data_IF_076982366998
#
_entry.id   IF_076982366998
#
_cell.length_a   1.000
_cell.length_b   1.000
_cell.length_c   1.000
_cell.angle_alpha   90.00
_cell.angle_beta   90.00
_cell.angle_gamma   90.00
#
_symmetry.space_group_name_H-M   'P 1'
#
loop_
_entity.id
_entity.type
_entity.pdbx_description
1 polymer ?
#
# COMPACT_ATOMS: atom_id res chain seq x y z
N UNK A 1 -17.10 30.39 26.78
CA UNK A 1 -16.01 30.36 25.68
C UNK A 1 -15.05 30.66 26.67
N UNK A 2 -13.79 29.58 26.04
CA UNK A 2 -13.31 29.28 24.97
C UNK A 2 -12.19 27.87 25.27
N UNK A 3 -11.53 27.39 24.33
CA UNK A 3 -11.95 26.75 22.50
C UNK A 3 -11.49 25.72 22.98
N UNK A 4 -11.71 23.98 22.75
CA UNK A 4 -11.26 22.74 22.35
C UNK A 4 -10.25 23.17 21.01
N UNK A 5 -8.99 22.87 21.60
CA UNK A 5 -8.09 22.60 20.12
C UNK A 5 -8.33 20.88 19.96
N UNK A 6 -9.32 20.88 18.96
CA UNK A 6 -9.14 18.90 18.53
C UNK A 6 -7.98 18.96 17.33
N UNK A 7 -7.16 18.16 17.39
CA UNK A 7 -5.95 17.71 16.59
C UNK A 7 -6.47 16.31 16.32
N UNK A 8 -7.54 16.42 15.06
CA UNK A 8 -7.24 15.19 14.31
C UNK A 8 -6.68 14.49 13.14
N UNK A 9 -5.50 13.97 14.63
CA UNK A 9 -4.21 12.75 13.64
C UNK A 9 -5.44 11.68 13.32
N UNK A 10 -5.89 11.92 11.49
CA UNK A 10 -6.22 10.34 10.82
C UNK A 10 -5.07 9.19 10.43
N UNK A 11 -4.57 8.64 12.25
CA UNK A 11 -3.57 7.26 12.01
C UNK A 11 -4.06 6.62 11.14
N UNK A 12 -3.82 6.11 9.89
CA UNK A 12 -4.63 5.12 9.22
C UNK A 12 -4.20 3.86 9.74
N UNK A 13 -4.63 3.38 10.97
CA UNK A 13 -4.36 2.42 11.45
C UNK A 13 -5.76 1.24 10.74
N UNK A 14 -4.60 0.77 9.70
CA UNK A 14 -5.08 -0.68 8.98
C UNK A 14 -5.92 -1.57 10.10
N UNK A 15 -7.48 -1.40 10.08
CA UNK A 15 -8.46 -2.05 10.73
C UNK A 15 -8.16 -3.44 10.15
N UNK A 16 -7.39 -4.28 11.58
CA UNK A 16 -7.45 -5.56 11.23
C UNK A 16 -8.65 -5.95 11.35
N UNK A 17 -8.43 -7.63 10.59
CA UNK A 17 -9.22 -8.32 10.79
C UNK A 17 -10.06 -8.53 11.80
N UNK A 18 -11.48 -7.80 12.45
CA UNK A 18 -12.00 -8.79 13.30
C UNK A 18 -12.86 -9.76 13.24
N UNK A 19 -13.06 -10.71 13.98
CA UNK A 19 -14.31 -12.09 13.99
C UNK A 19 -14.78 -11.58 15.27
N UNK A 20 -16.06 -11.87 15.38
CA UNK A 20 -17.19 -11.98 15.33
C UNK A 20 -17.41 -13.14 16.96
N UNK A 21 -18.02 -13.11 18.19
CA UNK A 21 -18.12 -14.16 18.19
C UNK A 21 -18.54 -15.57 18.27
N UNK A 22 -19.20 -15.44 17.04
CA UNK A 22 -19.92 -16.56 15.84
C UNK A 22 -18.82 -16.96 14.56
N UNK A 23 -17.21 -16.75 15.23
CA UNK A 23 -16.02 -16.88 14.14
C UNK A 23 -16.41 -16.48 12.99
N UNK A 24 -17.43 -15.49 12.34
CA UNK A 24 -17.26 -14.51 11.72
C UNK A 24 -16.44 -13.67 11.21
N UNK A 25 -16.08 -13.16 10.52
CA UNK A 25 -15.21 -12.23 10.43
C UNK A 25 -16.47 -10.66 9.85
N UNK A 26 -16.05 -9.69 10.63
CA UNK A 26 -16.96 -8.36 10.79
C UNK A 26 -16.32 -7.36 9.63
N UNK A 27 -17.13 -7.08 8.95
CA UNK A 27 -16.75 -5.94 7.79
C UNK A 27 -15.95 -5.86 6.67
N UNK A 28 -15.91 -6.91 6.23
CA UNK A 28 -14.86 -7.61 5.09
C UNK A 28 -14.94 -6.28 4.19
N UNK A 29 -14.12 -6.21 3.84
CA UNK A 29 -13.45 -4.87 2.49
C UNK A 29 -13.06 -5.51 1.06
N UNK A 30 -12.53 -7.10 1.36
CA UNK A 30 -12.38 -7.39 0.10
C UNK A 30 -11.05 -7.88 0.18
N UNK A 31 -10.23 -7.61 1.29
CA UNK A 31 -8.98 -8.05 1.20
C UNK A 31 -8.51 -8.93 1.70
N UNK A 32 -7.32 -9.97 1.30
CA UNK A 32 -7.08 -10.93 2.02
C UNK A 32 -8.63 -12.32 1.85
N UNK A 33 -8.92 -12.56 0.45
CA UNK A 33 -10.08 -13.49 0.40
C UNK A 33 -9.87 -15.16 0.81
N UNK A 34 -8.26 -15.05 0.68
CA UNK A 34 -8.24 -16.80 1.29
C UNK A 34 -8.39 -16.50 3.05
N UNK A 35 -7.94 -15.94 4.00
CA UNK A 35 -8.47 -15.70 5.11
C UNK A 35 -10.04 -15.55 5.54
N UNK A 36 -10.30 -14.46 4.62
CA UNK A 36 -11.80 -14.59 4.92
C UNK A 36 -13.00 -15.91 4.54
N UNK A 37 -12.19 -16.92 3.21
CA UNK A 37 -12.99 -18.20 3.07
C UNK A 37 -12.91 -19.10 4.01
N UNK A 38 -11.75 -19.00 4.90
CA UNK A 38 -11.36 -20.17 5.81
C UNK A 38 -12.42 -19.41 6.81
N UNK A 39 -12.32 -18.70 7.14
CA UNK A 39 -13.21 -18.25 8.74
C UNK A 39 -14.63 -18.04 8.01
N UNK A 40 -15.26 -17.75 7.18
CA UNK A 40 -16.48 -18.16 7.13
C UNK A 40 -16.86 -19.54 6.48
N UNK A 41 -15.93 -20.14 6.28
CA UNK A 41 -16.46 -21.48 6.26
C UNK A 41 -16.34 -22.47 7.68
N UNK A 42 -15.60 -22.18 8.58
CA UNK A 42 -15.13 -22.64 10.10
C UNK A 42 -16.62 -22.09 10.42
N UNK A 43 -17.03 -20.32 10.43
CA UNK A 43 -18.43 -20.73 10.92
C UNK A 43 -19.54 -21.12 10.63
N UNK A 44 -19.47 -21.76 8.67
CA UNK A 44 -20.43 -22.53 8.38
C UNK A 44 -20.65 -24.12 9.01
N UNK A 45 -19.16 -24.74 9.82
CA UNK A 45 -19.31 -25.49 9.74
C UNK A 45 -19.55 -25.69 11.36
N UNK A 46 -19.21 -24.36 12.18
CA UNK A 46 -19.85 -24.41 13.55
C UNK A 46 -21.28 -24.18 13.64
N UNK A 47 -21.97 -23.81 12.73
CA UNK A 47 -23.36 -24.16 12.59
C UNK A 47 -24.22 -25.13 12.05
N UNK A 48 -23.35 -25.89 11.83
CA UNK A 48 -23.63 -27.00 10.80
C UNK A 48 -24.44 -26.74 9.78
N UNK A 49 -23.89 -25.73 8.75
CA UNK A 49 -24.40 -24.84 7.59
C UNK A 49 -23.76 -24.97 6.12
N UNK A 50 -22.42 -25.79 6.19
CA UNK A 50 -21.24 -25.92 5.52
C UNK A 50 -22.04 -26.76 4.52
N UNK A 51 -22.54 -27.78 4.50
CA UNK A 51 -23.34 -28.71 3.01
C UNK A 51 -24.36 -27.76 2.28
N UNK A 52 -25.10 -26.91 3.24
CA UNK A 52 -25.81 -26.04 2.32
C UNK A 52 -25.37 -25.08 1.61
N UNK A 53 -24.55 -24.68 2.56
CA UNK A 53 -23.48 -23.24 2.18
C UNK A 53 -22.90 -23.24 1.11
N UNK A 54 -22.21 -24.75 0.71
CA UNK A 54 -21.46 -25.39 -0.58
C UNK A 54 -22.32 -25.44 -1.42
N UNK A 55 -23.62 -25.73 -1.55
CA UNK A 55 -24.28 -26.21 -2.07
C UNK A 55 -24.21 -27.67 -2.40
N UNK A 56 -23.74 -28.53 -1.80
CA UNK A 56 -23.73 -29.95 -1.52
C UNK A 56 -25.27 -30.65 -1.50
N UNK A 57 -25.84 -29.70 -0.27
CA UNK A 57 -27.03 -30.12 -0.15
C UNK A 57 -28.13 -29.45 -0.50
N UNK A 58 -29.16 -30.10 -1.56
CA UNK A 58 -30.07 -29.01 -2.04
C UNK A 58 -31.72 -29.33 -1.58
N UNK A 59 -32.28 -28.69 -2.09
CA UNK A 59 -33.76 -28.86 -1.79
C UNK A 59 -34.18 -30.24 -2.35
N UNK A 60 -34.84 -31.00 -1.68
CA UNK A 60 -35.10 -32.07 -2.20
C UNK A 60 -36.90 -32.21 -2.36
N UNK A 61 -37.20 -32.51 -3.39
CA UNK A 61 -38.90 -32.53 -3.47
C UNK A 61 -39.63 -33.41 -2.54
N UNK A 62 -39.14 -34.65 -2.07
CA UNK A 62 -39.61 -35.77 -1.39
C UNK A 62 -39.50 -35.27 0.41
N UNK A 63 -38.99 -34.10 0.46
CA UNK A 63 -39.34 -34.31 1.86
C UNK A 63 -40.69 -33.12 2.44
N UNK A 64 -40.82 -33.35 3.36
CA UNK A 64 -42.33 -32.82 4.59
C UNK A 64 -41.98 -31.39 4.41
N UNK A 65 -43.21 -30.93 4.90
CA UNK A 65 -43.08 -29.31 4.80
C UNK A 65 -42.19 -29.07 5.98
N UNK A 66 -42.26 -29.83 7.20
CA UNK A 66 -40.84 -29.63 8.23
C UNK A 66 -39.58 -28.91 8.17
N UNK A 67 -39.17 -30.22 7.12
CA UNK A 67 -37.60 -30.37 6.54
C UNK A 67 -37.33 -29.10 5.51
N UNK A 68 -38.33 -28.93 4.65
CA UNK A 68 -38.38 -27.90 3.99
C UNK A 68 -38.39 -26.70 4.72
N UNK A 69 -39.38 -26.36 5.78
CA UNK A 69 -38.91 -25.48 6.59
C UNK A 69 -37.90 -25.11 7.20
N UNK A 70 -36.99 -26.15 7.92
CA UNK A 70 -35.43 -26.06 8.34
C UNK A 70 -34.66 -25.65 7.31
N UNK A 71 -34.79 -26.44 6.69
CA UNK A 71 -34.05 -25.73 5.25
C UNK A 71 -33.99 -24.53 4.63
N UNK A 72 -35.01 -23.57 4.43
CA UNK A 72 -35.26 -22.28 4.29
C UNK A 72 -34.73 -21.68 5.63
N UNK A 73 -34.88 -22.13 7.49
CA UNK A 73 -34.15 -21.14 8.60
C UNK A 73 -32.67 -21.32 8.45
N UNK A 74 -32.20 -22.67 7.75
CA UNK A 74 -30.38 -22.69 7.14
C UNK A 74 -30.33 -21.64 6.47
N UNK A 75 -30.54 -21.73 5.26
CA UNK A 75 -30.85 -20.91 4.03
C UNK A 75 -30.58 -19.17 4.79
N UNK A 76 -31.53 -18.88 5.56
CA UNK A 76 -32.02 -17.36 6.18
C UNK A 76 -30.72 -17.53 6.97
N UNK A 77 -30.23 -17.99 7.74
CA UNK A 77 -29.36 -18.25 8.76
C UNK A 77 -27.60 -17.99 7.76
N UNK A 78 -27.14 -18.75 6.57
CA UNK A 78 -26.39 -18.29 5.82
C UNK A 78 -26.27 -17.07 5.31
N UNK A 79 -27.29 -16.55 4.88
CA UNK A 79 -27.52 -14.68 4.49
C UNK A 79 -27.16 -14.01 5.28
N UNK A 80 -27.61 -13.93 6.90
CA UNK A 80 -27.25 -13.21 7.90
C UNK A 80 -26.08 -13.27 8.08
N UNK A 81 -25.53 -14.38 8.30
CA UNK A 81 -23.78 -14.62 8.73
C UNK A 81 -23.14 -13.84 7.46
N UNK A 82 -23.45 -14.44 6.03
CA UNK A 82 -22.72 -13.61 5.12
C UNK A 82 -23.02 -12.15 5.23
N UNK A 83 -24.19 -11.36 5.20
CA UNK A 83 -24.74 -10.12 5.59
C UNK A 83 -23.67 -9.11 6.96
N UNK A 84 -23.59 -10.23 7.84
CA UNK A 84 -22.99 -9.62 8.72
C UNK A 84 -21.33 -9.19 8.47
N UNK A 85 -20.85 -10.53 7.87
CA UNK A 85 -19.20 -10.01 7.45
C UNK A 85 -19.30 -9.21 6.73
N UNK A 86 -19.72 -8.84 5.95
CA UNK A 86 -19.55 -7.94 4.38
C UNK A 86 -19.54 -6.70 5.25
N UNK A 87 -18.75 -5.79 4.39
CA UNK A 87 -18.49 -4.15 4.44
C UNK A 87 -20.06 -4.00 3.50
N UNK A 88 -20.76 -2.82 3.86
CA UNK A 88 -21.96 -2.48 3.39
C UNK A 88 -22.06 -2.29 1.55
N UNK A 89 -20.74 -2.21 1.21
CA UNK A 89 -20.56 -1.94 -0.12
C UNK A 89 -20.80 -3.67 -0.87
N UNK A 90 -20.27 -4.57 -0.26
CA UNK A 90 -19.77 -5.73 -0.54
C UNK A 90 -21.28 -6.30 -0.34
N UNK A 91 -21.62 -6.04 0.86
CA UNK A 91 -23.35 -7.17 1.08
C UNK A 91 -23.97 -6.73 0.27
N UNK A 92 -24.45 -5.50 0.10
CA UNK A 92 -25.47 -4.30 -1.54
C UNK A 92 -25.07 -5.65 -2.63
N UNK A 93 -23.50 -5.64 -3.42
CA UNK A 93 -23.43 -6.79 -4.57
C UNK A 93 -24.32 -7.87 -4.00
N UNK A 94 -23.65 -8.82 -3.01
CA UNK A 94 -24.51 -9.85 -2.53
C UNK A 94 -25.05 -10.53 -2.75
N UNK A 95 -26.20 -9.23 -2.01
CA UNK A 95 -27.78 -9.33 -1.95
C UNK A 95 -29.19 -9.83 -2.68
N UNK A 96 -28.40 -8.92 -3.89
CA UNK A 96 -29.64 -9.29 -4.62
C UNK A 96 -29.76 -10.59 -5.38
N UNK A 97 -28.69 -12.38 -4.21
CA UNK A 97 -28.90 -13.78 -4.62
C UNK A 97 -30.29 -13.97 -4.13
N UNK A 98 -31.18 -14.92 -4.63
CA UNK A 98 -32.04 -15.25 -3.79
C UNK A 98 -31.70 -16.42 -2.58
N UNK A 99 -30.96 -16.91 -2.12
CA UNK A 99 -30.25 -18.11 -1.31
C UNK A 99 -29.23 -17.38 -0.89
N UNK A 100 -28.74 -18.32 -0.07
CA UNK A 100 -27.41 -18.06 1.15
C UNK A 100 -26.44 -18.90 0.18
N UNK A 101 -26.99 -20.05 -0.25
CA UNK A 101 -26.03 -20.64 -1.31
C UNK A 101 -25.92 -19.86 -2.42
N UNK A 102 -26.63 -19.18 -3.01
CA UNK A 102 -26.16 -18.35 -4.20
C UNK A 102 -25.18 -16.93 -3.76
N UNK A 103 -25.63 -16.24 -2.22
CA UNK A 103 -24.66 -15.57 -2.29
C UNK A 103 -23.01 -15.98 -1.92
N UNK A 104 -23.02 -17.19 -0.86
CA UNK A 104 -21.83 -17.76 -1.24
C UNK A 104 -21.08 -18.26 -2.51
N UNK A 105 -21.90 -18.66 -3.13
CA UNK A 105 -21.35 -19.01 -4.72
C UNK A 105 -20.61 -17.98 -5.78
N UNK A 106 -21.72 -16.96 -5.75
CA UNK A 106 -21.16 -15.41 -6.22
C UNK A 106 -19.98 -14.87 -5.56
N UNK A 107 -19.45 -14.75 -3.96
CA UNK A 107 -18.40 -14.31 -3.35
C UNK A 107 -17.11 -14.98 -3.80
N UNK A 108 -17.34 -16.94 -4.09
CA UNK A 108 -16.65 -17.78 -4.53
C UNK A 108 -16.09 -17.31 -6.02
N UNK A 109 -17.29 -16.92 -6.94
CA UNK A 109 -16.93 -16.67 -8.02
C UNK A 109 -16.44 -15.44 -8.32
N UNK A 110 -16.64 -14.30 -7.33
CA UNK A 110 -16.03 -12.80 -7.53
C UNK A 110 -14.29 -12.79 -7.16
N UNK A 111 -14.09 -13.84 -6.25
CA UNK A 111 -12.80 -14.17 -5.99
C UNK A 111 -11.91 -15.63 -5.95
N UNK A 112 -12.02 -16.09 -6.45
CA UNK A 112 -11.88 -17.12 -6.41
C UNK A 112 -12.10 -17.89 -7.45
N UNK A 113 -12.85 -17.43 -8.61
CA UNK A 113 -12.70 -17.04 -10.20
C UNK A 113 -11.27 -16.59 -10.11
N UNK A 114 -10.44 -17.59 -10.37
CA UNK A 114 -9.12 -17.39 -10.71
C UNK A 114 -9.21 -16.77 -12.09
N UNK A 115 -9.51 -15.62 -12.70
CA UNK A 115 -10.29 -15.43 -14.29
C UNK A 115 -11.45 -14.05 -14.58
N UNK A 116 -11.46 -13.17 -13.11
CA UNK A 116 -12.24 -12.29 -13.03
C UNK A 116 -10.54 -11.25 -13.90
N UNK A 117 -11.12 -10.63 -14.97
CA UNK A 117 -9.94 -10.14 -15.93
C UNK A 117 -10.45 -8.55 -14.89
N UNK A 118 -11.64 -8.22 -14.73
CA UNK A 118 -12.03 -7.02 -14.00
C UNK A 118 -11.26 -6.58 -12.59
N UNK A 119 -11.15 -7.98 -11.57
CA UNK A 119 -10.72 -8.19 -10.11
C UNK A 119 -8.72 -7.98 -10.16
N UNK A 120 -8.50 -8.46 -10.88
CA UNK A 120 -7.29 -8.92 -11.68
C UNK A 120 -6.66 -7.32 -12.08
N UNK A 121 -7.44 -6.86 -12.98
CA UNK A 121 -7.25 -5.43 -13.58
C UNK A 121 -6.91 -4.65 -12.45
N UNK A 122 -8.33 -4.34 -11.22
CA UNK A 122 -8.60 -3.82 -10.39
C UNK A 122 -7.39 -3.82 -9.58
N UNK A 123 -7.01 -4.73 -9.05
CA UNK A 123 -6.22 -5.44 -8.17
C UNK A 123 -4.21 -4.78 -8.30
N UNK A 124 -4.35 -4.58 -9.97
CA UNK A 124 -3.20 -4.45 -10.67
C UNK A 124 -2.94 -2.66 -10.56
N UNK A 125 -4.12 -2.24 -10.78
CA UNK A 125 -4.66 -0.74 -10.63
C UNK A 125 -4.19 -0.02 -9.55
N UNK A 126 -4.61 -1.03 -8.08
CA UNK A 126 -4.49 -0.88 -6.67
C UNK A 126 -3.40 -0.62 -6.62
N UNK A 127 -2.24 -1.59 -7.10
CA UNK A 127 -1.31 -1.73 -6.63
C UNK A 127 -0.10 -0.69 -7.76
N UNK A 128 -0.49 -0.39 -8.20
CA UNK A 128 0.23 0.21 -9.65
C UNK A 128 0.16 2.15 -8.69
N UNK A 129 -1.31 1.94 -8.42
CA UNK A 129 -1.38 3.21 -7.56
C UNK A 129 -0.51 3.68 -6.02
N UNK A 130 -0.37 2.07 -5.40
CA UNK A 130 0.06 2.37 -4.31
C UNK A 130 1.76 2.02 -4.25
N UNK A 131 2.28 1.81 -5.50
CA UNK A 131 3.80 1.65 -6.29
C UNK A 131 4.43 3.23 -5.94
N UNK A 132 3.08 3.92 -6.78
CA UNK A 132 2.99 5.47 -7.14
C UNK A 132 3.00 6.40 -5.76
N UNK A 133 2.42 6.20 -4.89
CA UNK A 133 2.52 6.82 -3.73
C UNK A 133 3.25 6.57 -3.13
N UNK A 134 3.87 5.45 -2.64
CA UNK A 134 4.65 5.00 -1.49
C UNK A 134 5.88 5.84 -2.02
N UNK A 135 6.13 6.71 -0.78
CA UNK A 135 7.44 7.92 -0.51
C UNK A 135 8.16 7.16 1.05
N UNK A 136 9.10 7.76 1.05
CA UNK A 136 9.51 7.41 1.86
C UNK A 136 9.78 9.32 2.78
N UNK A 137 9.19 9.53 4.12
CA UNK A 137 9.22 10.40 4.46
C UNK A 137 10.12 10.88 5.41
N UNK A 138 10.76 12.28 5.42
CA UNK A 138 12.12 12.26 6.21
C UNK A 138 13.22 11.57 6.56
N UNK A 139 13.80 11.26 7.77
CA UNK A 139 14.44 10.28 7.57
C UNK A 139 13.88 8.79 8.52
N UNK A 140 12.87 8.61 7.46
CA UNK A 140 12.55 6.82 7.34
C UNK A 140 13.92 5.81 7.34
N UNK A 141 13.44 4.42 7.70
CA UNK A 141 14.07 3.50 7.17
C UNK A 141 13.92 2.71 6.07
N UNK A 142 15.20 3.42 5.33
CA UNK A 142 15.07 3.23 4.17
C UNK A 142 15.35 1.43 3.62
N UNK A 143 15.78 0.78 4.54
CA UNK A 143 15.66 -1.04 4.34
C UNK A 143 13.73 -1.36 4.05
N UNK A 144 13.02 -0.62 5.13
CA UNK A 144 11.89 -1.03 5.19
C UNK A 144 10.92 -0.66 3.75
N UNK A 145 11.59 0.74 3.91
CA UNK A 145 10.86 1.55 2.29
C UNK A 145 10.82 0.86 1.10
N UNK A 146 12.59 0.18 0.67
CA UNK A 146 12.69 -0.11 -0.27
C UNK A 146 12.00 -1.75 -0.12
N UNK A 147 12.31 -2.38 0.92
CA UNK A 147 11.67 -3.79 0.95
C UNK A 147 9.74 -3.35 0.57
N UNK A 148 9.39 -2.43 0.94
CA UNK A 148 7.85 -2.65 0.64
C UNK A 148 7.90 -2.26 -0.78
N UNK A 149 8.59 -1.49 -1.69
CA UNK A 149 8.63 -1.45 -3.15
C UNK A 149 8.68 -2.32 -4.17
N UNK A 150 9.58 -3.84 -3.39
CA UNK A 150 10.16 -4.90 -4.16
C UNK A 150 8.64 -5.56 -3.73
N UNK A 151 8.27 -6.04 -2.49
CA UNK A 151 6.77 -6.27 -2.54
C UNK A 151 5.88 -6.01 -3.42
N UNK A 152 5.61 -5.20 -3.40
CA UNK A 152 4.47 -4.16 -4.43
C UNK A 152 5.14 -4.67 -5.87
N UNK A 153 6.21 -4.60 -6.84
CA UNK A 153 6.51 -5.18 -7.76
C UNK A 153 6.47 -6.64 -7.94
N UNK A 154 6.71 -7.43 -6.70
CA UNK A 154 6.67 -9.07 -7.12
C UNK A 154 4.95 -9.28 -6.97
N UNK A 155 4.20 -8.73 -6.37
CA UNK A 155 2.86 -9.02 -6.46
C UNK A 155 2.02 -8.46 -7.91
N UNK A 156 2.54 -7.50 -8.18
CA UNK A 156 2.55 -6.90 -9.93
C UNK A 156 2.65 -8.33 -11.01
N UNK A 157 4.04 -8.81 -10.55
CA UNK A 157 4.69 -9.69 -11.22
C UNK A 157 3.47 -11.04 -10.75
N UNK A 158 3.28 -11.47 -9.89
CA UNK A 158 2.46 -12.48 -9.70
C UNK A 158 1.04 -12.58 -10.31
N UNK A 159 0.65 -11.41 -10.19
CA UNK A 159 -0.85 -10.63 -11.24
C UNK A 159 -0.37 -10.80 -12.65
N UNK A 160 0.55 -11.03 -13.46
CA UNK A 160 1.09 -11.17 -14.74
C UNK A 160 1.22 -9.78 -15.15
N UNK A 161 1.29 -8.37 -14.46
CA UNK A 161 1.52 -6.98 -14.65
C UNK A 161 3.17 -6.59 -14.38
N UNK A 162 4.15 -7.30 -15.13
CA UNK A 162 5.73 -7.43 -14.35
C UNK A 162 5.89 -5.75 -14.32
N UNK A 163 6.53 -4.97 -13.85
CA UNK A 163 6.95 -3.62 -13.74
C UNK A 163 8.71 -3.79 -14.26
N UNK A 164 8.61 -2.91 -15.28
CA UNK A 164 9.90 -2.72 -15.96
C UNK A 164 11.05 -2.30 -15.31
N UNK A 165 12.35 -3.08 -15.14
CA UNK A 165 13.62 -2.30 -14.38
C UNK A 165 13.90 -0.69 -14.37
N UNK A 166 13.57 -0.23 -15.76
CA UNK A 166 13.55 1.36 -15.58
C UNK A 166 12.35 2.25 -15.27
N UNK A 167 11.37 1.53 -14.92
CA UNK A 167 10.03 2.18 -14.48
C UNK A 167 10.71 2.10 -12.57
N UNK A 168 11.09 0.86 -12.33
CA UNK A 168 11.28 0.50 -10.83
C UNK A 168 12.16 1.35 -10.31
N UNK A 169 13.44 1.77 -10.92
CA UNK A 169 14.89 2.60 -10.84
C UNK A 169 14.00 3.47 -10.78
N UNK A 170 13.08 4.46 -11.67
CA UNK A 170 12.23 5.82 -11.94
C UNK A 170 11.37 5.96 -10.58
N UNK A 171 10.80 4.91 -10.09
CA UNK A 171 10.14 4.80 -8.83
C UNK A 171 10.79 5.17 -7.92
N UNK A 172 11.57 4.20 -7.70
CA UNK A 172 12.90 4.01 -6.16
C UNK A 172 13.64 5.72 -6.31
N UNK A 173 13.93 5.82 -6.76
CA UNK A 173 14.50 7.46 -6.63
C UNK A 173 13.32 8.81 -6.54
N UNK A 174 12.06 8.67 -7.37
CA UNK A 174 11.47 9.44 -7.09
C UNK A 174 10.94 8.89 -5.49
N UNK A 175 11.34 8.32 -4.85
CA UNK A 175 10.25 7.47 -3.87
C UNK A 175 10.62 7.90 -2.44
N UNK A 176 11.99 8.52 -2.38
CA UNK A 176 13.28 9.08 -1.57
C UNK A 176 13.22 10.71 -1.41
N UNK A 177 13.40 11.00 -0.04
CA UNK A 177 13.05 12.83 -0.04
C UNK A 177 14.39 13.32 -0.52
N UNK A 178 14.27 14.43 -0.40
CA UNK A 178 15.21 15.17 -0.61
C UNK A 178 15.83 15.80 0.03
N UNK A 179 17.16 14.54 0.49
CA UNK A 179 18.29 15.05 1.38
C UNK A 179 19.50 15.04 -0.30
N UNK A 180 20.27 15.77 0.43
CA UNK A 180 21.51 15.83 -0.47
C UNK A 180 22.22 14.31 -0.64
N UNK A 181 22.20 13.48 -0.16
CA UNK A 181 22.97 12.20 -0.06
C UNK A 181 22.47 11.57 -1.28
N UNK A 182 20.32 11.89 -1.28
CA UNK A 182 19.94 11.07 -2.44
C UNK A 182 19.42 12.45 -3.56
N UNK A 183 20.21 13.30 -3.76
CA UNK A 183 20.00 13.90 -4.87
C UNK A 183 20.93 13.83 -5.40
N UNK A 184 22.33 13.53 -4.86
CA UNK A 184 23.38 13.31 -5.30
C UNK A 184 23.42 12.23 -6.68
N UNK A 185 22.72 10.56 -5.58
CA UNK A 185 22.69 9.55 -6.37
C UNK A 185 21.56 9.76 -7.53
N UNK A 186 20.40 10.20 -7.41
CA UNK A 186 19.30 11.25 -8.37
C UNK A 186 20.46 11.67 -9.72
N UNK A 187 20.82 12.56 -9.57
CA UNK A 187 21.85 13.07 -10.36
C UNK A 187 23.03 12.22 -11.14
N UNK A 188 23.67 11.43 -10.84
CA UNK A 188 24.17 10.10 -10.62
C UNK A 188 23.53 9.07 -11.85
N UNK A 189 22.29 8.67 -11.46
CA UNK A 189 21.69 8.09 -12.39
C UNK A 189 20.53 8.66 -13.61
N UNK A 190 19.71 9.61 -12.96
CA UNK A 190 19.28 9.89 -14.44
C UNK A 190 20.18 10.79 -15.50
N UNK A 191 21.17 11.34 -15.25
CA UNK A 191 22.31 11.79 -16.30
C UNK A 191 22.93 11.06 -16.41
N UNK A 192 22.73 9.33 -16.31
CA UNK A 192 24.13 8.71 -17.01
C UNK A 192 23.57 8.62 -18.09
N UNK A 193 24.74 8.00 -19.11
CA UNK A 193 24.62 8.15 -20.90
C UNK A 193 24.02 6.57 -20.98
N UNK A 194 24.21 6.30 -19.90
CA UNK A 194 23.61 4.82 -19.77
C UNK A 194 22.51 4.39 -18.65
N UNK A 195 21.43 4.64 -18.75
CA UNK A 195 20.34 4.31 -17.77
C UNK A 195 20.04 2.97 -17.56
N UNK A 196 20.08 1.52 -18.85
CA UNK A 196 19.59 0.66 -18.62
C UNK A 196 20.66 -0.08 -17.84
N UNK A 197 22.14 0.37 -17.40
CA UNK A 197 22.98 -0.49 -16.79
C UNK A 197 22.42 -0.31 -15.01
N UNK A 198 21.66 0.12 -14.92
CA UNK A 198 20.93 0.23 -13.45
C UNK A 198 19.69 -0.17 -13.02
N UNK A 199 19.88 -1.61 -12.69
CA UNK A 199 18.72 -2.54 -12.18
C UNK A 199 18.33 -2.36 -11.01
N UNK A 200 17.24 -2.51 -10.79
CA UNK A 200 16.42 -2.15 -9.25
C UNK A 200 17.55 -2.36 -7.93
N UNK A 201 18.05 -3.77 -8.21
CA UNK A 201 18.78 -4.17 -7.18
C UNK A 201 20.01 -3.91 -6.87
N UNK A 202 20.57 -3.22 -8.00
CA UNK A 202 21.58 -2.05 -8.09
C UNK A 202 21.45 -0.79 -7.24
N UNK A 203 20.27 -0.43 -7.51
CA UNK A 203 20.11 0.66 -7.03
C UNK A 203 19.56 0.52 -5.73
N UNK A 204 19.28 -0.55 -5.55
CA UNK A 204 18.77 -0.62 -3.95
C UNK A 204 20.33 -0.67 -3.02
N UNK A 205 21.23 -1.25 -3.57
CA UNK A 205 22.80 -1.53 -2.82
C UNK A 205 23.24 0.09 -2.65
N UNK A 206 22.84 1.13 -4.06
CA UNK A 206 23.57 2.31 -4.02
C UNK A 206 22.71 3.24 -2.93
N UNK A 207 21.60 3.09 -3.01
CA UNK A 207 20.97 3.58 -1.92
C UNK A 207 21.08 3.75 -0.18
N UNK A 208 21.21 2.36 -0.32
CA UNK A 208 21.75 1.94 1.21
C UNK A 208 23.27 2.57 1.80
N UNK A 209 24.00 1.94 0.72
CA UNK A 209 25.48 3.08 0.67
C UNK A 209 25.18 4.35 0.50
N UNK A 210 24.48 5.07 0.33
CA UNK A 210 24.56 6.57 0.13
C UNK A 210 23.88 6.94 1.90
N UNK A 211 22.95 6.12 2.18
CA UNK A 211 22.65 6.33 3.02
C UNK A 211 23.33 6.12 4.83
N UNK A 212 24.31 4.98 4.74
CA UNK A 212 25.30 4.61 5.63
C UNK A 212 26.10 5.73 5.40
N UNK A 213 26.66 6.59 4.22
CA UNK A 213 27.77 7.27 4.15
C UNK A 213 27.37 8.52 5.27
N UNK A 214 25.91 9.28 5.01
CA UNK A 214 25.26 10.30 4.75
C UNK A 214 25.65 10.51 6.68
N UNK A 215 25.06 8.81 7.38
CA UNK A 215 24.83 9.00 8.80
C UNK A 215 26.21 9.06 9.21
N UNK A 216 27.32 8.57 9.01
CA UNK A 216 28.46 8.85 9.32
C UNK A 216 29.22 10.09 8.87
N UNK A 217 29.07 11.02 7.75
CA UNK A 217 29.02 12.47 7.61
C UNK A 217 28.14 13.26 8.89
N UNK A 218 27.05 12.69 9.17
CA UNK A 218 26.50 13.68 9.90
C UNK A 218 27.25 12.98 11.72
N UNK A 219 26.98 11.83 12.01
CA UNK A 219 27.88 11.67 12.86
C UNK A 219 29.18 12.17 13.25
N UNK A 220 29.80 12.70 12.27
CA UNK A 220 31.27 13.20 12.55
C UNK A 220 30.98 14.74 12.57
N UNK A 221 30.13 15.54 12.17
CA UNK A 221 30.13 16.68 12.39
C UNK A 221 29.73 17.57 13.84
N UNK A 222 28.69 15.81 13.99
CA UNK A 222 28.08 16.63 15.34
C UNK A 222 28.09 15.55 16.53
N UNK A 223 29.71 15.14 16.39
CA UNK A 223 30.41 13.64 17.30
C UNK A 223 31.66 14.98 18.44
N UNK A 224 31.35 14.93 19.41
CA UNK A 224 31.69 14.54 20.59
C UNK A 224 33.46 15.22 20.74
N UNK A 225 32.79 16.28 21.23
CA UNK A 225 34.47 17.32 21.83
C UNK A 225 34.91 16.86 23.23
N UNK A 226 35.30 15.63 23.62
CA UNK A 226 35.60 14.96 24.62
C UNK A 226 37.18 14.71 24.87
N UNK A 227 37.76 15.96 24.46
CA UNK A 227 39.22 15.97 24.51
C UNK A 227 39.36 15.69 26.23
N UNK A 228 39.84 13.54 25.99
CA UNK A 228 40.98 13.23 27.39
C UNK A 228 41.86 14.52 27.84
N UNK A 229 41.58 15.09 28.98
CA UNK A 229 42.84 15.80 29.42
C UNK A 229 44.28 14.54 29.65
N UNK A 230 45.23 14.81 28.76
CA UNK A 230 46.46 14.34 29.20
C UNK A 230 46.95 15.43 29.74
N UNK A 231 47.31 15.36 31.28
CA UNK A 231 48.30 16.03 32.21
C UNK A 231 49.57 16.37 31.41
N UNK A 232 49.48 17.67 31.32
CA UNK A 232 50.82 18.76 31.01
C UNK A 232 51.05 20.07 31.95
N UNK A 233 52.22 19.87 32.33
CA UNK A 233 52.07 21.02 33.76
C UNK A 233 52.97 21.99 33.54
N UNK A 234 52.71 23.35 34.04
CA UNK A 234 53.83 24.53 33.99
C UNK A 234 54.09 25.62 33.20
N UNK A 235 53.33 26.89 33.39
CA UNK A 235 54.34 27.95 32.63
C UNK A 235 53.40 29.24 32.68
N UNK A 236 53.31 30.04 33.84
CA UNK A 236 53.52 31.27 33.89
C UNK A 236 52.50 32.33 33.29
N UNK A 237 51.97 33.14 34.40
CA UNK A 237 51.43 34.30 34.79
C UNK A 237 50.64 35.82 34.02
N UNK A 238 49.85 36.15 34.41
CA UNK A 238 49.63 37.63 34.93
C UNK A 238 48.47 37.86 33.50
N UNK A 239 47.19 38.39 33.92
CA UNK A 239 46.10 40.16 34.37
C UNK A 239 46.08 40.82 33.39
N UNK A 240 44.64 41.26 33.41
CA UNK A 240 44.26 42.11 32.50
C UNK A 240 42.68 42.65 31.77
N UNK A 241 41.97 42.62 33.10
CA UNK A 241 40.69 43.52 32.78
C UNK A 241 40.27 43.86 31.29
N UNK A 242 38.74 43.33 31.81
CA UNK A 242 37.45 44.50 30.99
C UNK A 242 36.42 44.20 29.94
N UNK A 243 35.33 44.13 30.56
CA UNK A 243 34.29 43.86 29.09
C UNK A 243 33.35 44.72 28.14
N UNK A 244 33.00 43.87 27.27
CA UNK A 244 32.10 44.31 26.53
C UNK A 244 30.48 43.89 25.73
N UNK A 245 29.96 44.27 26.01
CA UNK A 245 28.56 43.73 25.99
C UNK A 245 27.66 43.88 24.60
N UNK A 246 26.63 43.26 23.99
CA UNK A 246 26.38 42.40 22.70
C UNK A 246 26.09 43.44 22.05
N UNK A 247 26.49 43.43 20.76
CA UNK A 247 25.74 44.10 19.72
C UNK A 247 24.47 43.26 18.57
N UNK A 248 23.75 43.85 18.91
CA UNK A 248 21.97 43.71 18.42
C UNK A 248 22.19 43.58 17.08
N UNK A 249 21.85 41.96 16.04
CA UNK A 249 21.92 42.34 15.05
C UNK A 249 20.39 41.59 15.01
N UNK A 250 19.22 42.34 13.73
CA UNK A 250 17.92 42.24 13.56
C UNK A 250 18.01 40.67 12.86
N UNK A 251 16.65 40.44 12.83
CA UNK A 251 16.03 39.07 11.99
C UNK A 251 15.91 39.50 10.69
N UNK A 252 16.96 38.50 9.75
CA UNK A 252 16.29 38.80 8.39
C UNK A 252 15.44 37.80 7.80
N UNK A 253 13.95 38.53 7.06
CA UNK A 253 12.86 38.38 6.72
C UNK A 253 12.78 36.92 5.35
N UNK A 254 11.63 36.63 5.88
CA UNK A 254 11.10 35.48 5.30
C UNK A 254 10.87 35.93 3.77
N UNK A 255 11.58 34.96 2.56
CA UNK A 255 11.12 35.24 1.61
C UNK A 255 10.25 33.85 0.64
N UNK A 256 9.18 33.99 0.48
CA UNK A 256 8.03 33.15 0.06
C UNK A 256 8.53 32.79 -1.69
N UNK A 257 8.99 31.49 -1.63
CA UNK A 257 9.03 31.68 -3.12
C UNK A 257 7.42 31.03 -3.49
N UNK A 258 6.99 31.21 -4.00
CA UNK A 258 5.91 30.90 -5.09
C UNK A 258 6.58 30.35 -6.35
N UNK A 259 5.56 28.87 -6.14
CA UNK A 259 6.20 28.05 -7.55
C UNK A 259 5.31 26.82 -8.15
N UNK A 260 4.09 27.27 -8.81
CA UNK A 260 3.75 26.42 -9.30
C UNK A 260 2.73 24.80 -9.15
N UNK A 261 1.94 25.00 -8.43
CA UNK A 261 0.88 23.24 -8.70
C UNK A 261 0.40 23.55 -9.79
N UNK A 262 1.04 22.86 -10.84
CA UNK A 262 0.10 22.52 -12.05
C UNK A 262 0.49 22.30 -13.45
N UNK A 263 1.33 21.11 -13.74
CA UNK A 263 1.88 20.48 -15.07
C UNK A 263 2.02 19.26 -14.60
N UNK A 264 1.00 18.07 -14.50
CA UNK A 264 1.75 17.02 -14.61
C UNK A 264 0.24 15.88 -14.77
N UNK A 265 -0.38 16.19 -14.22
CA UNK A 265 -2.30 15.67 -14.60
C UNK A 265 -2.73 15.40 -15.64
N UNK A 266 -2.35 16.76 -16.72
CA UNK A 266 -3.04 16.50 -18.33
C UNK A 266 -2.37 15.02 -18.80
N UNK A 267 -0.75 15.10 -19.12
CA UNK A 267 0.24 14.30 -19.57
C UNK A 267 -0.45 12.80 -19.82
N UNK A 268 -0.28 12.44 -18.01
CA UNK A 268 -0.32 10.97 -17.21
C UNK A 268 -1.46 10.41 -17.99
N UNK A 269 -3.22 11.42 -18.16
CA UNK A 269 -4.63 11.40 -18.35
C UNK A 269 -4.25 10.69 -20.12
N UNK A 270 -3.94 11.42 -20.79
CA UNK A 270 -3.82 11.47 -22.15
C UNK A 270 -2.93 10.15 -22.60
N UNK A 271 -1.61 9.72 -22.03
CA UNK A 271 -1.47 8.90 -21.88
C UNK A 271 -1.35 7.58 -21.47
N UNK A 272 -2.60 7.18 -20.28
CA UNK A 272 -3.17 6.59 -19.96
C UNK A 272 -4.36 6.23 -20.82
N UNK A 273 -4.76 7.10 -21.42
CA UNK A 273 -6.26 6.69 -22.58
C UNK A 273 -5.90 6.52 -23.11
N UNK A 274 -4.59 6.60 -24.16
CA UNK A 274 -4.01 6.25 -25.50
C UNK A 274 -3.78 4.31 -25.16
N UNK A 275 -3.18 4.15 -23.86
CA UNK A 275 -2.73 3.07 -23.50
C UNK A 275 -3.95 1.82 -23.32
N UNK A 276 -4.99 2.55 -22.60
CA UNK A 276 -6.29 2.25 -22.48
C UNK A 276 -6.78 1.45 -24.05
N UNK A 277 -6.86 2.68 -25.13
CA UNK A 277 -7.27 2.57 -26.10
C UNK A 277 -6.97 1.81 -27.10
N UNK A 278 -5.53 1.82 -26.99
CA UNK A 278 -4.73 0.59 -28.07
C UNK A 278 -4.97 -0.80 -27.38
N UNK A 279 -5.03 -1.46 -26.09
CA UNK A 279 -4.98 -2.51 -25.36
C UNK A 279 -6.54 -2.78 -26.03
N UNK A 280 -7.98 -1.79 -25.71
CA UNK A 280 -8.88 -2.22 -26.78
C UNK A 280 -8.86 -2.99 -27.86
N UNK A 281 -8.34 -2.23 -28.86
CA UNK A 281 -8.06 -2.47 -29.95
C UNK A 281 -7.34 -3.63 -30.25
N UNK A 282 -6.64 -3.93 -29.41
CA UNK A 282 -5.61 -5.51 -29.19
C UNK A 282 -6.47 -6.43 -29.01
N UNK A 283 -7.70 -6.67 -27.80
CA UNK A 283 -8.65 -7.54 -27.99
C UNK A 283 -9.15 -7.44 -28.88
N UNK A 284 -9.99 -6.56 -29.41
CA UNK A 284 -11.10 -6.58 -30.54
C UNK A 284 -10.52 -7.69 -31.73
N UNK A 285 -9.05 -6.61 -31.69
CA UNK A 285 -8.76 -7.77 -33.58
C UNK A 285 -8.23 -8.85 -33.15
N UNK A 286 -7.66 -9.52 -31.88
CA UNK A 286 -7.48 -10.93 -31.35
C UNK A 286 -9.20 -11.48 -31.21
N UNK A 287 -9.75 -11.17 -31.36
CA UNK A 287 -11.15 -12.12 -31.20
C UNK A 287 -11.75 -12.16 -32.74
N UNK A 288 -11.88 -11.09 -33.41
CA UNK A 288 -11.88 -11.07 -34.83
C UNK A 288 -11.08 -11.87 -35.56
N UNK A 289 -9.47 -12.11 -35.75
CA UNK A 289 -8.58 -13.12 -36.06
C UNK A 289 -8.93 -14.69 -35.61
N UNK A 290 -9.84 -14.64 -34.89
CA UNK A 290 -10.55 -15.94 -33.91
C UNK A 290 -11.76 -16.78 -35.07
N UNK A 291 -12.31 -15.93 -35.82
CA UNK A 291 -13.23 -16.47 -36.20
C UNK A 291 -12.57 -16.19 -38.08
N UNK A 292 -12.30 -17.31 -38.27
CA UNK A 292 -12.37 -17.76 -39.70
C UNK A 292 -11.67 -19.25 -39.30
#
# INVERSE_FOLDING_TARGET
MSLSSDSDSDTGKRKGFKIDSSGAPVRWNGDDWNFYKHAMINAFEESLLDQIAIGKETLNDTWNAEQKGEFKKKQAKIKILIQGSLSMKLAKQVMMKGTGTEMWSELVSIYEGKTNPAMTAQKVYRLQGELHRTHMRGKGNVRSHLHKLFDIRNQLADLGSPVNDLQMVDRMLRSLPALTCYDELRRKVLFSSNMMKYTPELLRKMIITAESRSEDWEGNIFGNKERKRTQGTHGGSKQGRGPHKPLDKKPATKTRSDGCYNCSGIILNVIFRIWMERRTQEQITRVQAGHH
#
